data_IF_827055827063
#
_entry.id   IF_827055827063
#
_cell.length_a   1.000
_cell.length_b   1.000
_cell.length_c   1.000
_cell.angle_alpha   90.00
_cell.angle_beta   90.00
_cell.angle_gamma   90.00
#
_symmetry.space_group_name_H-M   'P 1'
#
loop_
_entity.id
_entity.type
_entity.pdbx_description
1 polymer ?
#
# COMPACT_ATOMS: atom_id res chain seq x y z
N UNK A 1 -18.14 9.92 3.12
CA UNK A 1 -18.60 9.14 2.39
C UNK A 1 -20.18 8.11 2.90
N UNK A 2 -21.16 8.25 2.22
CA UNK A 2 -21.95 6.96 2.80
C UNK A 2 -21.67 5.68 1.74
N UNK A 3 -20.69 4.72 2.89
CA UNK A 3 -20.37 3.49 2.30
C UNK A 3 -21.72 2.68 2.03
N UNK A 4 -22.65 1.75 1.56
CA UNK A 4 -23.19 0.71 1.60
C UNK A 4 -22.80 -0.66 1.01
N UNK A 5 -22.73 -1.48 1.87
CA UNK A 5 -22.63 -3.33 1.27
C UNK A 5 -23.63 -3.80 0.76
N UNK A 6 -23.36 -4.30 -0.46
CA UNK A 6 -24.18 -5.80 -0.88
C UNK A 6 -23.24 -6.63 -1.08
N UNK A 7 -23.98 -8.23 -0.56
CA UNK A 7 -23.31 -9.14 -0.69
C UNK A 7 -23.63 -9.61 -2.30
N UNK A 8 -22.31 -9.68 -2.80
CA UNK A 8 -21.97 -10.23 -4.41
C UNK A 8 -22.68 -11.84 -3.97
N UNK A 9 -23.64 -12.52 -5.03
CA UNK A 9 -23.59 -13.77 -5.30
C UNK A 9 -23.59 -14.11 -7.03
N UNK A 10 -22.47 -14.62 -6.97
CA UNK A 10 -22.79 -15.02 -8.70
C UNK A 10 -23.51 -15.63 -9.17
N UNK A 11 -24.40 -15.55 -10.32
CA UNK A 11 -25.53 -16.14 -10.77
C UNK A 11 -26.83 -15.45 -10.19
N UNK A 12 -26.54 -14.43 -9.73
CA UNK A 12 -27.60 -14.03 -9.13
C UNK A 12 -28.07 -12.66 -10.00
N UNK A 13 -29.13 -12.15 -10.01
CA UNK A 13 -29.43 -10.84 -10.58
C UNK A 13 -29.04 -9.65 -9.89
N UNK A 14 -28.24 -8.40 -10.35
CA UNK A 14 -27.98 -7.23 -9.81
C UNK A 14 -29.28 -6.89 -8.80
N UNK A 15 -30.07 -6.57 -8.98
CA UNK A 15 -31.50 -6.40 -8.64
C UNK A 15 -32.05 -7.32 -7.46
N UNK A 16 -31.75 -8.55 -7.44
CA UNK A 16 -31.86 -9.54 -6.01
C UNK A 16 -30.65 -9.64 -5.14
N UNK A 17 -29.62 -8.54 -5.01
CA UNK A 17 -28.37 -8.28 -4.23
C UNK A 17 -29.15 -7.98 -3.04
N UNK A 18 -28.90 -7.98 -1.71
CA UNK A 18 -29.50 -7.86 -0.53
C UNK A 18 -28.35 -6.90 -0.36
N UNK A 19 -28.81 -5.76 0.76
CA UNK A 19 -28.31 -4.27 1.14
C UNK A 19 -27.76 -5.14 2.68
N UNK A 20 -26.61 -5.17 3.39
CA UNK A 20 -26.03 -5.59 4.06
C UNK A 20 -26.16 -4.82 5.53
N UNK A 21 -25.68 -3.49 5.00
CA UNK A 21 -25.11 -3.09 5.84
C UNK A 21 -24.50 -1.11 5.19
N UNK A 22 -24.64 -0.42 5.95
CA UNK A 22 -24.30 1.16 5.37
C UNK A 22 -23.50 1.85 6.59
N UNK A 23 -22.95 2.36 6.51
CA UNK A 23 -22.03 3.56 7.30
C UNK A 23 -22.14 5.02 6.74
N UNK A 24 -21.90 5.76 7.17
CA UNK A 24 -21.25 7.23 7.18
C UNK A 24 -19.85 7.51 7.41
N UNK A 25 -19.01 7.43 6.05
CA UNK A 25 -17.93 7.20 6.67
C UNK A 25 -16.55 8.23 6.57
N UNK A 26 -15.83 8.94 7.42
CA UNK A 26 -14.99 10.08 7.36
C UNK A 26 -13.29 9.32 6.87
N UNK A 27 -12.75 10.07 6.30
CA UNK A 27 -11.29 9.40 6.14
C UNK A 27 -11.08 10.05 7.31
N UNK A 28 -9.99 9.06 7.79
CA UNK A 28 -8.89 9.54 9.26
C UNK A 28 -7.61 10.37 8.71
N UNK A 29 -6.97 11.10 9.14
CA UNK A 29 -6.04 12.70 8.72
C UNK A 29 -4.93 12.09 8.05
N UNK A 30 -4.29 10.72 9.02
CA UNK A 30 -3.30 9.80 8.37
C UNK A 30 -3.72 9.78 6.90
N UNK A 31 -4.55 8.93 6.69
CA UNK A 31 -5.21 8.00 5.31
C UNK A 31 -5.64 9.64 4.68
N UNK A 32 -5.82 10.77 4.73
CA UNK A 32 -6.00 12.21 3.72
C UNK A 32 -4.64 12.28 3.28
N UNK A 33 -3.54 12.24 4.37
CA UNK A 33 -1.89 12.78 3.92
C UNK A 33 -1.64 11.80 3.00
N UNK A 34 -1.64 10.09 3.41
CA UNK A 34 -0.77 9.29 2.04
C UNK A 34 -1.82 9.76 0.55
N UNK A 35 -2.90 9.79 0.67
CA UNK A 35 -4.29 10.31 -0.36
C UNK A 35 -3.69 11.14 -1.06
N UNK A 36 -3.33 12.43 -0.25
CA UNK A 36 -2.75 13.47 -1.11
C UNK A 36 -1.07 13.39 -1.26
N UNK A 37 -0.46 12.50 -1.16
CA UNK A 37 0.84 12.39 -1.49
C UNK A 37 0.53 11.74 -2.60
N UNK A 38 -0.32 10.81 -2.66
CA UNK A 38 -0.95 9.90 -4.34
C UNK A 38 -0.97 10.68 -5.35
N UNK A 39 -1.97 11.51 -4.97
CA UNK A 39 -2.41 12.51 -5.64
C UNK A 39 -1.52 13.59 -6.74
N UNK A 40 -0.86 14.04 -5.27
CA UNK A 40 0.86 14.90 -6.12
C UNK A 40 1.50 13.78 -6.61
N UNK A 41 1.98 12.63 -6.57
CA UNK A 41 2.93 11.93 -7.50
C UNK A 41 2.09 11.44 -8.90
N UNK A 42 0.92 11.06 -9.09
CA UNK A 42 0.07 10.95 -10.43
C UNK A 42 0.03 12.93 -10.82
N UNK A 43 0.37 13.65 -10.26
CA UNK A 43 -0.09 15.15 -11.27
C UNK A 43 1.29 15.08 -11.41
N UNK A 44 2.55 15.26 -10.92
CA UNK A 44 4.07 15.00 -11.00
C UNK A 44 4.39 14.33 -12.53
N UNK A 45 3.59 13.20 -12.53
CA UNK A 45 3.62 12.72 -14.04
C UNK A 45 3.16 13.54 -14.81
N UNK A 46 2.00 13.89 -14.93
CA UNK A 46 0.71 14.38 -15.81
C UNK A 46 1.46 15.40 -16.20
N UNK A 47 2.01 17.01 -15.49
CA UNK A 47 3.20 17.98 -15.33
C UNK A 47 3.85 17.91 -16.06
N UNK A 48 4.51 16.59 -15.98
CA UNK A 48 5.91 16.17 -16.67
C UNK A 48 5.63 15.66 -18.31
N UNK A 49 4.74 15.81 -18.51
CA UNK A 49 4.15 15.19 -19.86
C UNK A 49 4.20 13.60 -19.72
N UNK A 50 3.97 12.70 -19.09
CA UNK A 50 4.37 11.35 -18.42
C UNK A 50 3.05 10.46 -17.94
N UNK A 51 1.95 11.06 -18.20
CA UNK A 51 0.86 10.40 -18.14
C UNK A 51 0.66 9.07 -18.40
N UNK A 52 1.40 8.43 -19.72
CA UNK A 52 1.27 7.31 -20.33
C UNK A 52 1.97 6.30 -19.31
N UNK A 53 2.90 7.07 -18.63
CA UNK A 53 3.74 6.05 -17.80
C UNK A 53 3.06 5.99 -16.65
N UNK A 54 1.95 5.92 -16.26
CA UNK A 54 1.26 6.31 -14.59
C UNK A 54 0.46 4.69 -14.67
N UNK A 55 0.79 4.23 -13.51
CA UNK A 55 0.88 2.87 -13.12
C UNK A 55 -0.17 2.49 -11.71
N UNK A 56 -0.53 1.94 -11.25
CA UNK A 56 -1.27 1.31 -9.78
C UNK A 56 -0.07 1.24 -9.16
N UNK A 57 1.24 0.81 -9.07
CA UNK A 57 2.39 0.58 -8.26
C UNK A 57 2.64 2.03 -7.95
N UNK A 58 2.56 2.92 -8.72
CA UNK A 58 3.59 4.11 -8.08
C UNK A 58 2.42 4.60 -6.86
N UNK A 59 1.10 4.31 -6.42
CA UNK A 59 0.75 5.07 -5.18
C UNK A 59 0.31 4.04 -4.21
N UNK A 60 0.00 4.62 -2.88
CA UNK A 60 -0.27 3.81 -2.03
C UNK A 60 -1.57 3.34 -1.52
N UNK A 61 -2.88 4.07 -2.01
CA UNK A 61 -4.03 4.67 -1.25
C UNK A 61 -5.00 4.61 -2.30
N UNK A 62 -4.30 5.56 -3.19
CA UNK A 62 -5.15 6.45 -3.92
C UNK A 62 -5.08 5.80 -5.28
N UNK A 63 -5.65 5.48 -6.68
CA UNK A 63 -5.18 5.07 -7.95
C UNK A 63 -5.39 5.70 -9.19
N UNK A 64 -4.71 5.44 -10.62
CA UNK A 64 -5.31 6.63 -11.48
C UNK A 64 -5.80 5.21 -12.32
N UNK A 65 -7.29 4.30 -11.75
CA UNK A 65 -7.77 3.38 -12.08
C UNK A 65 -7.84 3.99 -14.10
N UNK A 66 -7.47 3.13 -15.12
CA UNK A 66 -8.07 3.17 -16.39
C UNK A 66 -9.68 3.26 -17.15
N UNK A 67 -9.85 3.92 -17.70
CA UNK A 67 -11.59 3.59 -18.23
C UNK A 67 -11.24 4.21 -19.89
N UNK A 68 -12.50 3.35 -19.89
CA UNK A 68 -12.62 3.31 -21.23
C UNK A 68 -13.10 2.02 -21.95
N UNK A 69 -13.72 1.91 -22.97
CA UNK A 69 -14.00 1.08 -23.38
C UNK A 69 -13.37 -0.25 -23.81
N UNK A 70 -12.01 -0.18 -23.95
CA UNK A 70 -11.15 -0.73 -24.59
C UNK A 70 -9.71 -0.24 -24.15
N UNK A 71 -8.94 -1.00 -24.60
CA UNK A 71 -7.06 -0.65 -23.93
C UNK A 71 -6.98 -0.04 -25.23
N UNK A 72 -7.28 0.13 -25.98
CA UNK A 72 -6.82 1.31 -27.41
C UNK A 72 -7.62 2.86 -26.69
N UNK A 73 -8.05 3.00 -25.64
CA UNK A 73 -8.78 4.16 -25.33
C UNK A 73 -7.87 4.93 -24.81
N UNK A 74 -7.41 5.77 -25.98
CA UNK A 74 -6.20 6.55 -25.66
C UNK A 74 -6.69 8.02 -25.79
N UNK A 75 -6.35 9.12 -25.12
CA UNK A 75 -6.48 10.86 -25.42
C UNK A 75 -5.18 11.44 -25.34
N UNK A 76 -4.96 12.62 -25.83
CA UNK A 76 -4.49 13.59 -25.51
C UNK A 76 -4.36 14.31 -24.13
N UNK A 77 -2.63 13.90 -23.89
CA UNK A 77 -2.32 14.52 -22.39
C UNK A 77 -2.19 15.89 -22.67
N UNK A 78 -2.30 16.49 -21.82
CA UNK A 78 -2.22 18.03 -21.69
C UNK A 78 -0.70 18.72 -21.62
N UNK A 79 0.13 17.68 -21.08
CA UNK A 79 1.73 18.77 -21.52
C UNK A 79 2.79 17.91 -22.18
N UNK A 80 1.93 16.70 -22.98
CA UNK A 80 2.75 16.29 -24.19
C UNK A 80 2.23 15.80 -25.42
N UNK A 81 2.80 15.26 -26.95
CA UNK A 81 2.04 14.78 -27.78
C UNK A 81 1.93 13.63 -28.11
N UNK A 82 2.44 12.95 -26.56
CA UNK A 82 2.27 11.06 -26.42
C UNK A 82 0.84 11.21 -26.00
N UNK A 83 0.01 10.17 -26.61
CA UNK A 83 -0.95 9.78 -25.77
C UNK A 83 -1.23 9.22 -24.79
N UNK A 84 -1.89 9.19 -23.83
CA UNK A 84 -1.81 8.75 -22.46
C UNK A 84 -3.72 7.94 -22.32
N UNK A 85 -3.75 6.62 -21.62
CA UNK A 85 -5.05 6.15 -21.24
C UNK A 85 -5.74 7.05 -20.56
N UNK A 86 -7.17 7.23 -21.14
CA UNK A 86 -7.93 7.74 -20.21
C UNK A 86 -8.09 7.17 -18.77
N UNK A 87 -8.17 7.54 -17.44
CA UNK A 87 -7.76 7.70 -16.28
C UNK A 87 -8.91 8.19 -15.30
N UNK A 88 -9.11 7.55 -14.32
CA UNK A 88 -9.94 8.43 -13.12
C UNK A 88 -9.36 7.66 -11.95
N UNK A 89 -9.26 8.90 -10.59
CA UNK A 89 -8.73 8.53 -9.19
C UNK A 89 -10.00 7.53 -9.02
N UNK A 90 -9.41 6.64 -8.57
CA UNK A 90 -9.96 5.44 -7.11
C UNK A 90 -9.75 5.51 -6.44
N UNK A 91 -10.19 4.65 -5.22
CA UNK A 91 -9.42 3.92 -3.96
C UNK A 91 -8.94 2.73 -3.88
N UNK A 92 -8.23 2.33 -3.96
CA UNK A 92 -7.46 0.77 -3.96
C UNK A 92 -8.41 0.24 -3.53
N UNK A 93 -8.13 -1.23 -3.97
CA UNK A 93 -9.47 -2.51 -3.53
C UNK A 93 -8.84 -2.38 -2.33
N UNK A 94 -7.58 -2.64 -2.04
CA UNK A 94 -6.67 -2.91 -0.32
C UNK A 94 -6.94 -2.31 0.52
N UNK A 95 -7.43 -0.83 0.38
CA UNK A 95 -7.49 0.00 1.18
C UNK A 95 -9.13 0.00 1.20
N UNK A 96 -9.82 0.18 0.53
CA UNK A 96 -11.48 -0.04 0.65
C UNK A 96 -11.88 -1.58 1.66
N UNK A 97 -11.47 -2.72 0.99
CA UNK A 97 -10.90 -3.69 1.98
C UNK A 97 -11.44 -3.50 3.39
N UNK A 98 -9.72 -2.89 3.73
CA UNK A 98 -9.60 -2.71 5.26
C UNK A 98 -10.27 -1.72 5.66
N UNK A 99 -10.82 -1.04 5.31
CA UNK A 99 -11.35 0.56 5.44
C UNK A 99 -13.33 -0.15 5.44
N UNK A 100 -13.72 -1.35 4.81
CA UNK A 100 -15.14 -1.97 5.00
C UNK A 100 -15.07 -2.90 5.76
N UNK A 101 -13.59 -4.16 5.83
CA UNK A 101 -13.41 -4.66 7.00
C UNK A 101 -13.68 -4.21 8.93
N UNK A 102 -12.85 -2.99 9.12
CA UNK A 102 -12.45 -2.38 10.04
C UNK A 102 -14.21 -1.69 10.43
N UNK A 103 -14.50 -0.58 9.55
CA UNK A 103 -15.64 0.94 10.21
C UNK A 103 -17.03 0.04 9.69
N UNK A 104 -17.29 -1.43 8.94
CA UNK A 104 -18.77 -1.74 8.88
C UNK A 104 -18.55 -3.67 9.23
N UNK A 105 -17.90 -4.35 9.37
CA UNK A 105 -17.63 -5.26 9.90
C UNK A 105 -16.77 -5.46 11.15
N UNK A 106 -16.65 -4.12 11.56
CA UNK A 106 -16.24 -4.21 13.18
C UNK A 106 -14.69 -5.35 13.24
N UNK A 107 -14.06 -5.46 12.33
CA UNK A 107 -12.54 -6.13 12.48
C UNK A 107 -11.81 -5.08 13.47
N UNK A 108 -10.87 -5.95 14.16
CA UNK A 108 -9.78 -5.37 15.37
C UNK A 108 -8.95 -4.33 14.48
N UNK A 109 -8.94 -3.17 15.07
CA UNK A 109 -7.56 -2.52 14.76
C UNK A 109 -6.29 -3.12 14.87
N UNK A 110 -5.46 -2.66 13.69
CA UNK A 110 -3.74 -3.27 13.46
C UNK A 110 -2.81 -2.17 14.16
N UNK A 111 -1.84 -2.65 14.38
CA UNK A 111 -1.14 -1.83 14.73
C UNK A 111 -0.08 -1.11 13.78
N UNK A 112 -0.29 0.44 13.93
CA UNK A 112 0.24 1.47 12.83
C UNK A 112 1.45 1.69 12.86
N UNK A 113 2.41 1.72 11.78
CA UNK A 113 3.77 2.32 12.01
C UNK A 113 3.77 3.63 11.87
N UNK A 114 2.61 4.35 11.51
CA UNK A 114 2.76 5.92 12.03
C UNK A 114 2.64 6.20 13.41
N UNK A 115 3.49 6.85 14.06
CA UNK A 115 3.23 6.91 15.52
C UNK A 115 2.55 8.88 15.68
N UNK A 116 3.57 9.79 14.15
CA UNK A 116 2.55 11.08 14.49
C UNK A 116 2.30 11.16 12.72
N UNK A 117 1.08 11.31 12.31
CA UNK A 117 0.54 11.31 11.08
C UNK A 117 0.93 12.75 10.65
N UNK A 118 1.23 13.99 11.47
CA UNK A 118 1.98 15.06 11.05
C UNK A 118 3.35 15.09 9.87
N UNK A 119 3.79 14.12 10.71
CA UNK A 119 5.09 13.85 9.95
C UNK A 119 5.21 13.85 8.24
N UNK A 120 3.95 13.03 8.10
CA UNK A 120 3.56 12.62 7.16
C UNK A 120 3.43 13.98 6.04
N UNK A 121 2.94 15.39 5.85
CA UNK A 121 3.22 16.59 5.67
C UNK A 121 4.58 17.00 5.45
N UNK A 122 5.41 16.34 6.26
CA UNK A 122 6.64 16.92 5.73
C UNK A 122 7.60 15.89 4.83
N UNK A 123 7.46 15.09 4.73
CA UNK A 123 8.11 13.44 3.84
C UNK A 123 6.75 12.92 3.75
N UNK A 124 7.29 12.01 2.29
CA UNK A 124 6.39 10.63 1.95
C UNK A 124 6.73 9.69 2.89
N UNK A 125 5.22 8.63 3.00
CA UNK A 125 5.28 7.53 3.75
C UNK A 125 6.70 6.76 3.27
N UNK A 126 7.34 6.39 2.42
CA UNK A 126 8.21 5.46 1.74
C UNK A 126 9.52 5.84 2.42
N UNK A 127 9.43 7.34 2.37
CA UNK A 127 10.76 8.53 3.34
C UNK A 127 10.58 8.39 4.77
N UNK A 128 9.30 8.25 5.44
CA UNK A 128 9.31 7.98 6.42
C UNK A 128 9.70 6.34 7.05
N UNK A 129 9.20 5.37 6.42
CA UNK A 129 9.53 3.81 6.48
C UNK A 129 11.10 3.98 6.51
N UNK A 130 11.87 4.57 5.29
CA UNK A 130 12.96 4.39 5.15
C UNK A 130 14.59 5.79 6.93
N UNK A 131 14.04 6.20 7.03
CA UNK A 131 14.37 7.43 8.39
C UNK A 131 14.26 6.71 9.32
N UNK A 132 13.12 5.52 9.11
CA UNK A 132 12.97 4.80 10.37
C UNK A 132 14.09 3.82 10.52
N UNK A 133 14.21 2.95 9.46
CA UNK A 133 15.23 1.58 9.26
C UNK A 133 16.54 2.40 9.20
N UNK A 134 16.97 3.94 8.41
CA UNK A 134 18.25 3.74 8.13
C UNK A 134 19.39 3.99 9.34
N UNK A 135 18.90 4.53 10.43
CA UNK A 135 19.97 4.58 11.83
C UNK A 135 20.75 3.06 11.69
N UNK A 136 19.54 1.62 11.48
CA UNK A 136 20.17 0.12 11.68
C UNK A 136 21.14 -0.20 10.29
N UNK A 137 21.30 0.77 9.21
CA UNK A 137 22.13 0.39 8.23
C UNK A 137 23.35 0.30 8.52
N UNK A 138 24.03 -1.29 8.37
CA UNK A 138 25.58 -1.32 8.44
C UNK A 138 25.71 -2.47 9.54
N UNK A 139 24.28 -2.51 10.38
CA UNK A 139 24.70 -3.54 11.56
C UNK A 139 24.42 -4.70 10.89
N UNK A 140 25.37 -5.94 11.72
CA UNK A 140 24.61 -7.41 11.87
C UNK A 140 23.36 -7.69 12.32
N UNK A 141 22.96 -8.76 11.88
CA UNK A 141 21.62 -9.38 12.50
C UNK A 141 21.86 -9.66 14.22
N UNK A 142 23.46 -10.41 14.08
CA UNK A 142 23.64 -9.98 15.96
C UNK A 142 23.53 -9.01 16.46
N UNK A 143 24.01 -7.55 16.51
CA UNK A 143 23.99 -6.74 16.79
C UNK A 143 22.27 -6.19 16.97
N UNK A 144 21.80 -6.31 15.88
CA UNK A 144 20.22 -5.91 15.76
C UNK A 144 19.23 -7.13 16.99
N UNK A 145 20.05 -8.12 17.22
CA UNK A 145 19.38 -9.21 17.54
C UNK A 145 19.62 -8.40 19.36
N UNK A 146 21.46 -7.71 19.93
CA UNK A 146 21.14 -7.60 20.82
C UNK A 146 20.77 -6.16 21.40
N UNK A 147 20.87 -5.37 20.24
CA UNK A 147 20.15 -3.62 20.82
C UNK A 147 18.48 -3.85 20.78
N UNK A 148 18.10 -4.95 20.08
CA UNK A 148 16.50 -4.91 20.26
C UNK A 148 15.88 -6.31 21.23
N UNK A 149 16.94 -6.14 22.04
CA UNK A 149 16.81 -7.97 23.03
C UNK A 149 16.07 -9.31 22.17
N UNK A 150 16.16 -9.40 21.14
CA UNK A 150 15.57 -9.90 20.48
C UNK A 150 16.45 -11.16 20.54
N UNK A 151 15.79 -12.49 20.96
CA UNK A 151 16.65 -13.92 21.05
C UNK A 151 15.53 -15.33 20.70
N UNK A 152 15.54 -14.78 19.50
CA UNK A 152 14.47 -15.91 18.27
C UNK A 152 15.69 -16.27 17.29
N UNK A 153 15.90 -17.67 17.07
CA UNK A 153 16.25 -18.60 16.04
C UNK A 153 15.17 -18.60 15.25
N UNK A 154 13.78 -18.03 15.08
CA UNK A 154 13.18 -18.10 14.09
C UNK A 154 13.21 -17.56 12.47
N UNK A 155 12.81 -18.90 11.43
CA UNK A 155 13.14 -18.48 10.10
C UNK A 155 12.75 -16.76 9.35
N UNK A 156 11.77 -16.07 10.41
CA UNK A 156 11.53 -14.94 10.20
C UNK A 156 12.54 -13.95 10.59
N UNK A 157 12.95 -14.25 11.58
CA UNK A 157 13.76 -13.38 12.33
C UNK A 157 14.34 -11.91 11.51
N UNK A 158 14.32 -11.56 10.07
CA UNK A 158 14.62 -10.23 9.63
C UNK A 158 13.12 -9.64 9.43
N UNK A 159 11.83 -10.43 9.79
CA UNK A 159 10.88 -9.65 9.47
C UNK A 159 10.59 -9.06 11.31
N UNK A 160 10.95 -9.71 12.16
CA UNK A 160 10.66 -9.34 13.58
C UNK A 160 12.17 -8.51 13.66
N UNK A 161 13.14 -8.15 13.09
CA UNK A 161 13.94 -7.33 13.67
C UNK A 161 13.08 -6.33 12.57
N UNK A 162 12.93 -6.22 11.58
CA UNK A 162 12.35 -4.99 11.02
C UNK A 162 10.80 -4.55 11.48
N UNK A 163 9.92 -5.17 12.25
CA UNK A 163 9.03 -4.73 13.04
C UNK A 163 9.26 -3.77 14.45
N UNK A 164 10.82 -4.47 14.81
CA UNK A 164 11.38 -3.39 15.82
C UNK A 164 12.55 -2.10 15.61
N UNK A 165 12.48 -2.32 14.08
CA UNK A 165 13.33 -0.74 13.95
C UNK A 165 11.82 -0.10 13.48
N UNK A 166 10.48 -0.53 12.99
CA UNK A 166 9.71 0.31 12.66
C UNK A 166 8.42 0.37 14.38
N UNK A 167 8.94 -0.46 15.16
CA UNK A 167 8.29 0.46 16.51
C UNK A 167 6.82 -0.60 16.87
N UNK A 168 7.21 -1.76 15.44
CA UNK A 168 5.72 -2.53 15.87
C UNK A 168 5.74 -3.61 16.13
N UNK A 169 4.24 -3.65 17.26
CA UNK A 169 4.23 -5.17 17.49
C UNK A 169 3.78 -6.39 16.57
N UNK A 170 4.30 -7.42 16.42
CA UNK A 170 3.55 -8.38 15.34
C UNK A 170 4.61 -8.31 14.14
N UNK A 171 3.80 -8.65 13.08
CA UNK A 171 4.12 -8.78 11.89
C UNK A 171 4.12 -7.54 10.97
N UNK A 172 4.52 -7.12 10.17
CA UNK A 172 4.97 -5.99 9.79
C UNK A 172 3.87 -5.98 8.85
N UNK A 173 3.53 -7.29 7.82
CA UNK A 173 2.40 -7.16 6.67
C UNK A 173 0.99 -7.20 7.57
N UNK A 174 0.49 -6.74 8.63
CA UNK A 174 -0.56 -7.06 9.19
C UNK A 174 -0.66 -5.14 9.72
N UNK A 175 0.08 -4.55 9.63
CA UNK A 175 -0.13 -3.41 9.92
C UNK A 175 -0.94 -2.65 8.87
N UNK A 176 -1.55 -1.21 9.90
CA UNK A 176 -2.82 -0.46 9.24
C UNK A 176 -2.42 -0.52 7.81
N UNK A 177 -0.98 0.61 7.14
CA UNK A 177 -0.60 1.07 6.09
C UNK A 177 -0.11 -0.04 4.86
N UNK A 178 0.47 -0.95 5.33
CA UNK A 178 0.79 -2.07 5.06
C UNK A 178 -0.08 -3.11 4.29
N UNK A 179 -1.58 -3.22 5.08
CA UNK A 179 -2.67 -3.80 4.17
C UNK A 179 -3.44 -2.44 3.78
N UNK A 180 -3.73 -1.73 4.08
CA UNK A 180 -4.24 -0.38 3.39
C UNK A 180 -3.47 -0.44 1.85
N UNK A 181 -2.63 -0.22 1.71
CA UNK A 181 -1.42 -0.17 0.45
C UNK A 181 -1.51 -1.37 -0.40
N UNK A 182 -1.95 -2.61 0.21
CA UNK A 182 -1.64 -3.98 -0.26
C UNK A 182 0.04 -4.48 -0.79
N UNK A 183 0.97 -3.36 0.58
CA UNK A 183 2.57 -3.63 0.41
C UNK A 183 2.54 -4.97 1.28
N UNK A 184 3.27 -6.40 1.10
CA UNK A 184 3.86 -7.55 1.15
C UNK A 184 5.34 -7.09 1.26
N UNK A 185 5.74 -6.91 2.68
CA UNK A 185 7.27 -6.92 3.12
C UNK A 185 8.17 -8.50 2.77
N UNK A 186 9.29 -8.11 1.93
CA UNK A 186 10.16 -9.29 1.43
C UNK A 186 11.58 -8.64 1.69
N UNK A 187 12.31 -9.86 2.51
CA UNK A 187 13.77 -9.72 2.44
C UNK A 187 14.46 -10.43 1.28
N UNK A 188 15.56 -9.85 0.94
CA UNK A 188 16.56 -10.00 -0.22
C UNK A 188 17.35 -10.41 0.33
N UNK A 189 18.29 -11.81 0.01
CA UNK A 189 19.73 -11.64 0.46
C UNK A 189 20.49 -11.42 -1.06
N UNK A 190 21.52 -10.14 -0.91
CA UNK A 190 22.23 -9.85 -1.77
C UNK A 190 23.81 -10.40 -1.21
N UNK A 191 24.26 -10.55 -2.71
CA UNK A 191 25.86 -11.21 -2.58
C UNK A 191 26.74 -9.92 -2.00
N UNK A 192 27.98 -9.85 -2.28
CA UNK A 192 29.06 -8.97 -2.43
C UNK A 192 28.89 -8.45 -3.67
N UNK A 193 29.31 -9.35 -4.80
CA UNK A 193 28.69 -8.74 -6.39
C UNK A 193 27.70 -8.18 -6.61
N UNK A 194 27.00 -7.67 -5.96
CA UNK A 194 25.41 -7.05 -5.90
C UNK A 194 24.28 -7.76 -6.57
N UNK A 195 24.81 -9.24 -6.51
CA UNK A 195 23.52 -10.43 -7.42
C UNK A 195 22.87 -10.45 -6.11
N UNK A 196 21.43 -10.96 -6.52
CA UNK A 196 20.54 -11.86 -5.47
C UNK A 196 20.90 -13.54 -5.91
N UNK A 197 20.90 -13.49 -4.50
CA UNK A 197 21.43 -15.10 -3.92
C UNK A 197 20.44 -16.08 -4.14
N UNK A 198 18.83 -15.83 -3.85
CA UNK A 198 17.73 -16.36 -4.30
C UNK A 198 16.85 -15.80 -5.35
N UNK A 199 16.16 -16.54 -5.72
CA UNK A 199 14.64 -16.06 -6.17
C UNK A 199 13.65 -15.41 -5.80
N UNK A 200 13.05 -14.17 -5.35
CA UNK A 200 12.03 -13.46 -5.09
C UNK A 200 11.07 -14.51 -5.23
N UNK A 201 10.50 -15.81 -4.86
CA UNK A 201 9.19 -15.73 -4.85
C UNK A 201 7.57 -14.88 -4.58
N UNK A 202 7.03 -15.18 -5.54
CA UNK A 202 5.28 -14.51 -5.41
C UNK A 202 4.85 -15.76 -5.28
N UNK A 203 3.38 -15.09 -4.97
CA UNK A 203 2.11 -16.69 -4.66
C UNK A 203 2.58 -17.25 -5.62
N UNK A 204 1.66 -18.56 -5.14
CA UNK A 204 1.46 -19.40 -6.90
C UNK A 204 0.28 -19.01 -7.43
N UNK A 205 0.33 -19.01 -8.95
CA UNK A 205 -0.55 -18.58 -9.79
C UNK A 205 -1.61 -20.15 -9.71
N UNK A 206 -3.04 -19.44 -9.40
CA UNK A 206 -3.71 -20.27 -9.41
C UNK A 206 -4.11 -20.44 -10.64
N UNK A 207 -3.99 -21.52 -11.81
CA UNK A 207 -4.76 -21.84 -13.03
C UNK A 207 -5.94 -22.35 -13.08
#
# INVERSE_FOLDING_TARGET
LLLMSYEYRNGTPKGDYKIDAAILFQFPEEDLEIIRQDWEKIMEKVRAGRAHEISEGDTLYLSACPKGVNASSMRQQPFSDIPAKQRAYSLKTSYMTRVLNRYLFGAEESPSVIRDWRLLRKCRFEEYIVKKVSPFYGMTQKELKLHFQVNSKAKNLNEILLARMLEVTGRIAYTEEFQKAGIIPMTVRVQKNGKVKESMPFRHLTL
#
